data_IF_101531855592
#
_entry.id   IF_101531855592
#
_cell.length_a   1.000
_cell.length_b   1.000
_cell.length_c   1.000
_cell.angle_alpha   90.00
_cell.angle_beta   90.00
_cell.angle_gamma   90.00
#
_symmetry.space_group_name_H-M   'P 1'
#
loop_
_entity.id
_entity.type
_entity.pdbx_description
1 polymer ?
#
# COMPACT_ATOMS: atom_id res chain seq x y z
N UNK A 1 -4.89 10.35 -10.76
CA UNK A 1 -4.23 8.80 -10.68
C UNK A 1 -6.15 7.76 -10.39
N UNK A 2 -5.55 6.48 -10.86
CA UNK A 2 -7.39 6.28 -10.91
C UNK A 2 -7.05 5.31 -9.15
N UNK A 3 -8.21 5.67 -8.42
CA UNK A 3 -7.60 4.87 -6.91
C UNK A 3 -8.87 4.07 -7.32
N UNK A 4 -9.35 3.22 -8.33
CA UNK A 4 -10.41 2.28 -8.19
C UNK A 4 -9.03 1.10 -7.98
N UNK A 5 -9.44 0.00 -7.74
CA UNK A 5 -8.38 -1.31 -7.24
C UNK A 5 -8.62 -1.86 -8.94
N UNK A 6 -7.67 -1.61 -9.78
CA UNK A 6 -7.29 -1.95 -11.06
C UNK A 6 -6.44 -3.70 -10.80
N UNK A 7 -7.23 -4.27 -10.40
CA UNK A 7 -6.91 -6.09 -9.56
C UNK A 7 -7.73 -6.87 -9.28
N UNK A 8 -7.42 -7.72 -10.63
CA UNK A 8 -8.57 -8.73 -10.67
C UNK A 8 -8.53 -9.63 -9.74
N UNK A 9 -8.01 -9.90 -8.78
CA UNK A 9 -7.60 -10.34 -7.57
C UNK A 9 -7.01 -9.67 -5.95
N UNK A 10 -8.12 -8.95 -6.14
CA UNK A 10 -7.74 -7.56 -5.03
C UNK A 10 -7.47 -8.09 -3.40
N UNK A 11 -9.05 -9.14 -3.26
CA UNK A 11 -9.44 -9.76 -2.45
C UNK A 11 -7.96 -10.65 -1.93
N UNK A 12 -7.11 -11.73 -2.89
CA UNK A 12 -6.05 -12.32 -2.87
C UNK A 12 -4.78 -11.76 -2.24
N UNK A 13 -4.63 -10.47 -2.74
CA UNK A 13 -3.04 -9.51 -2.40
C UNK A 13 -3.47 -9.24 -1.13
N UNK A 14 -5.07 -8.50 -0.58
CA UNK A 14 -5.00 -8.34 0.58
C UNK A 14 -5.07 -10.06 1.90
N UNK A 15 -5.30 -10.69 1.51
CA UNK A 15 -5.04 -11.61 2.44
C UNK A 15 -3.22 -12.13 2.65
N UNK A 16 -2.84 -12.16 1.19
CA UNK A 16 -1.34 -11.73 1.55
C UNK A 16 -0.86 -11.08 2.13
N UNK A 17 -1.43 -10.02 2.17
CA UNK A 17 -0.91 -8.75 3.04
C UNK A 17 -1.34 -8.65 4.31
N UNK A 18 -2.23 -9.39 4.96
CA UNK A 18 -3.34 -9.63 6.33
C UNK A 18 -2.01 -10.80 6.83
N UNK A 19 -1.85 -12.03 6.08
CA UNK A 19 -1.12 -13.26 6.55
C UNK A 19 0.62 -12.50 7.35
N UNK A 20 0.97 -11.86 6.16
CA UNK A 20 2.33 -11.38 6.31
C UNK A 20 2.53 -10.69 8.08
N UNK A 21 1.58 -10.41 8.63
CA UNK A 21 1.16 -9.46 9.47
C UNK A 21 1.33 -10.10 10.83
N UNK A 22 0.69 -11.35 10.60
CA UNK A 22 0.25 -12.45 11.70
C UNK A 22 1.02 -12.71 12.45
N UNK A 23 1.53 -12.20 13.93
CA UNK A 23 2.20 -12.22 14.83
C UNK A 23 3.27 -11.45 15.11
N UNK A 24 3.02 -10.67 14.43
CA UNK A 24 4.43 -9.23 14.56
C UNK A 24 3.79 -8.47 15.11
N UNK A 25 4.65 -7.77 16.05
CA UNK A 25 4.66 -6.65 16.90
C UNK A 25 4.50 -5.29 16.35
N UNK A 26 3.48 -4.23 16.56
CA UNK A 26 3.14 -2.72 16.08
C UNK A 26 4.42 -2.39 15.44
N UNK A 27 5.50 -2.09 15.80
CA UNK A 27 6.60 -2.33 15.21
C UNK A 27 7.33 -2.82 14.17
N UNK A 28 7.36 -4.07 14.32
CA UNK A 28 7.84 -5.21 12.88
C UNK A 28 6.45 -4.96 12.07
N UNK A 29 5.53 -4.68 12.05
CA UNK A 29 4.44 -4.09 11.31
C UNK A 29 4.85 -2.98 10.40
N UNK A 30 4.82 -2.17 11.24
CA UNK A 30 5.50 -0.76 10.61
C UNK A 30 6.56 -0.91 9.75
N UNK A 31 7.80 -1.74 10.38
CA UNK A 31 8.61 -1.97 9.23
C UNK A 31 8.58 -2.76 8.61
N UNK A 32 7.43 -3.75 8.19
CA UNK A 32 7.09 -4.43 7.19
C UNK A 32 6.34 -3.73 6.02
N UNK A 33 5.95 -2.69 6.61
CA UNK A 33 5.33 -1.85 5.77
C UNK A 33 5.94 -0.65 4.67
N UNK A 34 7.02 -0.04 5.66
CA UNK A 34 7.66 0.46 5.18
C UNK A 34 8.90 -0.11 3.63
N UNK A 35 9.10 -1.06 4.30
CA UNK A 35 9.55 -2.11 3.38
C UNK A 35 8.91 -2.44 2.31
N UNK A 36 7.33 -2.97 2.41
CA UNK A 36 6.98 -3.46 1.01
C UNK A 36 6.20 -1.91 0.50
N UNK A 37 6.57 -1.06 0.55
CA UNK A 37 6.62 0.36 -0.07
C UNK A 37 7.77 0.59 -0.69
N UNK A 38 8.82 0.80 -0.71
CA UNK A 38 10.56 0.82 -1.06
C UNK A 38 10.31 -0.39 -1.87
N UNK A 39 9.77 -1.72 -2.37
CA UNK A 39 9.59 -2.61 -3.06
C UNK A 39 9.14 -2.06 -4.01
N UNK A 40 7.46 -1.77 -3.90
CA UNK A 40 7.12 -1.38 -5.17
C UNK A 40 6.77 -0.37 -5.17
N UNK A 41 7.94 1.08 -5.00
CA UNK A 41 8.04 2.15 -5.54
C UNK A 41 9.83 2.07 -6.76
N UNK A 42 10.24 0.40 -6.08
CA UNK A 42 11.43 0.26 -7.35
C UNK A 42 10.70 -0.53 -8.10
N UNK A 43 9.80 -1.18 -7.85
CA UNK A 43 8.78 -1.73 -9.04
C UNK A 43 8.49 -0.54 -9.85
N UNK A 44 7.90 0.14 -9.67
CA UNK A 44 7.06 1.48 -10.39
C UNK A 44 8.10 2.24 -11.18
N UNK A 45 9.07 2.27 -10.70
CA UNK A 45 10.49 2.84 -11.00
C UNK A 45 10.32 4.74 -11.48
N UNK A 46 8.69 5.07 -11.97
CA UNK A 46 8.66 6.45 -12.31
C UNK A 46 8.02 7.24 -11.16
N UNK A 47 8.79 8.23 -11.11
CA UNK A 47 8.95 9.36 -9.55
C UNK A 47 7.85 10.35 -9.85
N UNK A 48 7.37 10.54 -11.27
CA UNK A 48 5.69 11.36 -11.24
C UNK A 48 4.61 10.35 -10.57
N UNK A 49 4.55 8.96 -10.99
CA UNK A 49 3.71 8.29 -10.64
C UNK A 49 4.07 7.94 -9.18
N UNK A 50 5.08 7.85 -8.40
CA UNK A 50 5.07 7.80 -7.20
C UNK A 50 4.80 9.36 -6.41
N UNK A 51 4.68 10.53 -7.15
CA UNK A 51 4.17 11.73 -6.50
C UNK A 51 2.89 11.41 -6.55
N UNK A 52 2.50 11.36 -7.65
CA UNK A 52 0.94 11.17 -7.67
C UNK A 52 0.46 10.13 -6.53
N UNK A 53 0.72 8.92 -6.13
CA UNK A 53 0.53 7.87 -5.15
C UNK A 53 0.64 8.58 -3.34
N UNK A 54 2.14 9.64 -3.41
CA UNK A 54 1.69 10.08 -2.29
C UNK A 54 0.97 11.30 -2.24
N UNK A 55 0.72 12.10 -2.70
CA UNK A 55 -0.18 13.00 -3.04
C UNK A 55 -2.20 12.65 -2.77
N UNK A 56 -2.11 11.52 -3.57
CA UNK A 56 -3.63 10.58 -3.27
C UNK A 56 -3.50 9.66 -1.98
N UNK A 57 -2.35 9.66 -1.03
CA UNK A 57 -2.38 9.15 0.06
C UNK A 57 -3.14 9.75 0.92
N UNK A 58 -2.30 11.34 0.77
CA UNK A 58 -2.15 12.14 1.81
C UNK A 58 -4.28 12.96 1.51
N UNK A 59 -4.87 12.63 0.86
CA UNK A 59 -5.82 13.00 0.22
C UNK A 59 -6.83 12.07 0.96
N UNK A 60 -6.82 11.50 2.18
CA UNK A 60 -7.55 10.82 2.95
C UNK A 60 -9.06 10.82 2.51
N UNK A 61 -9.94 10.00 2.29
CA UNK A 61 -11.40 9.72 1.86
C UNK A 61 -11.97 10.89 3.03
N UNK A 62 -12.83 11.56 2.95
CA UNK A 62 -13.27 11.95 4.13
C UNK A 62 -14.51 11.84 4.32
N UNK A 63 -14.80 10.06 4.00
CA UNK A 63 -15.77 9.10 4.78
C UNK A 63 -15.26 7.91 5.71
N UNK A 64 -14.43 8.73 6.88
CA UNK A 64 -14.91 7.27 8.20
C UNK A 64 -15.93 7.31 8.54
N UNK A 65 -17.01 6.51 8.85
CA UNK A 65 -18.10 6.08 9.62
C UNK A 65 -17.84 4.92 9.70
#
# INVERSE_FOLDING_TARGET
MNTNPHFQDADAFYEQLLDAHVGLSRDDSELLNARLILLLANQIGDAAVLKACIDAARELPANRV
#
